data_IF_204396473405
#
_entry.id   IF_204396473405
#
_cell.length_a   1.000
_cell.length_b   1.000
_cell.length_c   1.000
_cell.angle_alpha   90.00
_cell.angle_beta   90.00
_cell.angle_gamma   90.00
#
_symmetry.space_group_name_H-M   'P 1'
#
loop_
_entity.id
_entity.type
_entity.pdbx_description
1 polymer ?
#
# COMPACT_ATOMS: atom_id res chain seq x y z
N UNK A 1 16.10 -12.10 10.26
CA UNK A 1 16.91 -13.43 10.03
C UNK A 1 17.41 -13.69 11.57
N UNK A 2 17.56 -13.30 12.94
CA UNK A 2 17.66 -13.91 13.98
C UNK A 2 16.56 -14.42 14.62
N UNK A 3 15.29 -14.20 14.11
CA UNK A 3 14.10 -15.16 14.24
C UNK A 3 13.79 -15.95 13.60
N UNK A 4 14.07 -15.52 12.33
CA UNK A 4 14.07 -17.06 11.14
C UNK A 4 15.01 -17.94 11.62
N UNK A 5 15.87 -18.10 12.06
CA UNK A 5 17.17 -19.04 12.80
C UNK A 5 16.84 -19.56 14.22
N UNK A 6 15.18 -19.09 14.76
CA UNK A 6 15.08 -19.23 16.03
C UNK A 6 13.85 -20.65 16.46
N UNK A 7 13.06 -20.99 14.87
CA UNK A 7 12.25 -21.78 15.04
C UNK A 7 12.96 -23.59 15.02
N UNK A 8 12.69 -24.66 15.62
CA UNK A 8 13.28 -25.81 15.71
C UNK A 8 12.33 -26.75 15.16
N UNK A 9 12.35 -27.58 14.60
CA UNK A 9 12.08 -28.75 14.62
C UNK A 9 12.46 -30.16 14.90
N UNK A 10 12.25 -30.57 15.41
CA UNK A 10 13.07 -32.21 15.98
C UNK A 10 14.36 -31.93 16.41
N UNK A 11 14.82 -30.48 16.92
CA UNK A 11 16.11 -30.25 17.42
C UNK A 11 17.05 -29.56 16.27
N UNK A 12 16.25 -29.58 14.97
CA UNK A 12 16.75 -28.68 14.08
C UNK A 12 16.21 -27.59 13.52
N UNK A 13 16.92 -26.35 13.04
CA UNK A 13 16.07 -25.47 12.77
C UNK A 13 15.53 -25.47 11.45
N UNK A 14 14.54 -24.98 11.46
CA UNK A 14 13.59 -24.86 10.20
C UNK A 14 14.50 -24.17 8.61
N UNK A 15 15.09 -23.16 9.24
CA UNK A 15 16.15 -22.41 8.17
C UNK A 15 17.51 -23.23 8.42
N UNK A 16 17.97 -23.91 7.08
CA UNK A 16 18.89 -24.40 7.18
C UNK A 16 19.81 -23.70 6.79
N UNK A 17 19.92 -22.32 6.00
CA UNK A 17 20.41 -21.43 5.51
C UNK A 17 19.73 -20.56 4.06
N UNK A 18 20.14 -19.37 4.22
CA UNK A 18 19.48 -18.40 3.52
C UNK A 18 19.07 -18.54 2.27
N UNK A 19 19.16 -19.79 1.23
CA UNK A 19 19.51 -19.73 0.07
C UNK A 19 18.47 -20.76 -0.38
N UNK A 20 17.77 -21.23 0.43
CA UNK A 20 16.28 -22.15 0.28
C UNK A 20 15.21 -21.51 0.88
N UNK A 21 15.54 -20.21 1.56
CA UNK A 21 14.43 -19.46 2.24
C UNK A 21 13.88 -18.59 0.86
N UNK A 22 12.43 -18.10 0.70
CA UNK A 22 12.21 -17.46 -0.12
C UNK A 22 10.84 -16.97 0.50
N UNK A 23 11.16 -15.49 0.16
CA UNK A 23 9.76 -14.57 0.66
C UNK A 23 8.69 -14.24 0.07
N UNK A 24 7.95 -14.64 0.84
CA UNK A 24 6.23 -15.03 0.13
C UNK A 24 5.95 -13.29 0.00
N UNK A 25 5.39 -13.12 1.10
CA UNK A 25 4.93 -11.88 1.54
C UNK A 25 5.31 -10.94 3.03
N UNK A 26 4.39 -9.81 2.73
CA UNK A 26 4.38 -8.99 3.87
C UNK A 26 3.28 -8.23 4.20
N UNK A 27 3.08 -7.74 5.77
CA UNK A 27 2.41 -6.70 5.54
C UNK A 27 3.50 -5.62 6.95
N UNK A 28 3.45 -4.66 6.34
CA UNK A 28 3.24 -3.08 7.16
C UNK A 28 2.37 -2.00 7.85
N UNK A 29 2.34 -1.74 8.79
CA UNK A 29 1.32 -0.61 9.55
C UNK A 29 2.17 -0.39 10.10
N UNK A 30 1.88 1.48 9.55
CA UNK A 30 2.18 2.34 10.07
C UNK A 30 1.39 2.95 11.58
N UNK A 31 1.62 2.98 12.70
CA UNK A 31 1.33 3.34 13.97
C UNK A 31 0.77 4.84 14.06
N UNK A 32 1.92 5.41 13.29
CA UNK A 32 1.89 7.13 13.45
C UNK A 32 1.60 7.88 11.95
N UNK A 33 1.63 8.62 11.70
CA UNK A 33 1.41 9.22 10.40
C UNK A 33 2.55 9.30 9.86
N UNK A 34 2.97 9.74 8.38
CA UNK A 34 3.95 10.05 7.84
C UNK A 34 4.78 11.46 8.57
N UNK A 35 4.34 12.26 8.71
CA UNK A 35 5.04 13.65 9.69
C UNK A 35 5.35 13.36 10.61
N UNK A 36 4.69 12.29 11.82
CA UNK A 36 5.11 12.26 12.99
C UNK A 36 6.76 11.08 12.50
N UNK A 37 6.27 10.02 11.73
CA UNK A 37 7.79 8.84 11.29
C UNK A 37 8.90 10.10 11.10
N UNK A 38 8.83 11.13 10.29
CA UNK A 38 9.36 11.94 9.39
C UNK A 38 10.78 12.58 10.96
N UNK A 39 9.96 12.79 11.94
CA UNK A 39 10.56 13.33 13.07
C UNK A 39 11.42 12.32 13.43
N UNK A 40 10.98 11.05 13.54
CA UNK A 40 12.53 10.23 14.21
C UNK A 40 13.75 9.93 13.04
N UNK A 41 13.64 10.74 11.79
CA UNK A 41 14.77 10.42 11.17
C UNK A 41 16.17 10.79 11.50
N UNK A 42 17.27 9.81 11.15
CA UNK A 42 18.37 10.26 11.96
C UNK A 42 18.39 9.31 13.72
N UNK A 43 17.58 9.00 14.07
CA UNK A 43 17.29 8.82 15.37
C UNK A 43 17.29 7.21 15.54
N UNK A 44 17.78 6.32 16.29
CA UNK A 44 18.34 4.90 16.63
C UNK A 44 16.61 4.37 17.01
N UNK A 45 16.07 3.61 15.86
CA UNK A 45 14.84 3.03 16.08
C UNK A 45 15.38 1.34 16.86
N UNK A 46 14.64 1.16 17.95
CA UNK A 46 14.79 -0.51 18.51
C UNK A 46 13.63 -1.07 17.68
N UNK A 47 14.49 -2.53 17.14
CA UNK A 47 13.70 -3.87 16.02
C UNK A 47 13.30 -4.72 17.64
N UNK A 48 11.93 -4.72 17.40
CA UNK A 48 11.88 -6.17 18.42
C UNK A 48 11.45 -7.62 17.31
N UNK A 49 11.89 -8.69 17.22
CA UNK A 49 11.05 -9.58 16.19
C UNK A 49 11.31 -10.94 17.11
N UNK A 50 10.07 -11.26 16.76
CA UNK A 50 9.99 -13.02 16.63
C UNK A 50 9.42 -13.99 16.09
N UNK A 51 9.52 -14.82 15.78
CA UNK A 51 9.14 -16.04 15.22
C UNK A 51 7.65 -16.71 15.74
N UNK A 52 6.55 -16.78 15.23
CA UNK A 52 5.25 -17.87 15.39
C UNK A 52 6.05 -19.53 15.06
N UNK A 53 5.51 -20.44 15.09
CA UNK A 53 5.05 -21.79 14.83
C UNK A 53 5.32 -22.02 13.10
N UNK A 54 5.76 -22.56 12.87
CA UNK A 54 5.68 -22.77 11.28
C UNK A 54 4.47 -23.86 10.85
N UNK A 55 4.54 -23.76 9.73
CA UNK A 55 3.05 -24.23 9.21
C UNK A 55 3.86 -24.97 7.89
N UNK A 56 3.08 -26.58 7.53
CA UNK A 56 3.77 -27.18 6.18
C UNK A 56 2.86 -26.13 5.10
N UNK A 57 3.31 -26.29 3.82
CA UNK A 57 2.54 -25.65 2.57
C UNK A 57 2.71 -26.31 1.64
N UNK A 58 2.06 -26.26 0.23
CA UNK A 58 2.67 -26.47 -0.98
C UNK A 58 4.27 -26.22 -1.09
N UNK A 59 4.11 -24.85 -0.56
CA UNK A 59 5.52 -24.01 -0.88
C UNK A 59 6.34 -24.45 -0.31
N UNK A 60 6.51 -25.29 0.87
CA UNK A 60 7.26 -25.76 1.92
C UNK A 60 6.64 -25.35 2.76
N UNK A 61 7.80 -25.41 4.01
CA UNK A 61 7.89 -24.92 5.50
C UNK A 61 7.34 -22.93 5.36
N UNK A 62 6.61 -23.04 5.73
CA UNK A 62 6.10 -21.37 6.09
C UNK A 62 6.39 -21.33 7.42
N UNK A 63 7.42 -20.06 7.85
CA UNK A 63 7.76 -19.41 9.02
C UNK A 63 7.23 -18.09 8.93
N UNK A 64 6.38 -17.52 9.78
CA UNK A 64 5.84 -16.31 10.11
C UNK A 64 6.74 -15.55 11.09
N UNK A 65 7.01 -14.05 10.78
CA UNK A 65 8.08 -13.03 11.47
C UNK A 65 7.32 -11.87 12.17
N UNK A 66 7.04 -11.56 13.05
CA UNK A 66 7.11 -10.27 13.34
C UNK A 66 8.05 -9.63 14.10
N UNK A 67 7.52 -8.15 13.64
CA UNK A 67 8.61 -6.92 13.77
C UNK A 67 7.86 -5.67 14.37
N UNK A 68 8.21 -4.97 15.26
CA UNK A 68 7.82 -4.12 16.27
C UNK A 68 8.64 -2.82 15.90
N UNK A 69 8.59 -1.78 15.70
CA UNK A 69 9.66 -0.78 15.06
C UNK A 69 9.16 0.26 16.52
N UNK A 70 10.37 0.65 17.24
CA UNK A 70 9.72 1.42 18.64
C UNK A 70 11.01 2.66 18.55
N UNK A 71 10.37 3.86 18.75
CA UNK A 71 11.40 5.10 18.83
C UNK A 71 12.00 4.80 20.39
N UNK A 72 13.19 6.12 20.20
CA UNK A 72 13.35 6.10 21.49
C UNK A 72 12.95 6.68 23.07
N UNK A 73 12.08 7.43 22.36
CA UNK A 73 10.99 7.67 23.39
C UNK A 73 10.10 6.81 23.66
N UNK A 74 9.98 5.36 23.16
CA UNK A 74 8.98 4.27 23.05
C UNK A 74 7.51 4.41 22.43
N UNK A 75 7.51 5.21 21.29
CA UNK A 75 6.52 5.44 20.29
C UNK A 75 6.67 4.34 19.50
N UNK A 76 5.70 3.68 19.62
CA UNK A 76 5.82 2.46 18.39
C UNK A 76 5.42 3.28 16.93
N UNK A 77 6.39 3.01 16.07
CA UNK A 77 6.25 3.40 14.70
C UNK A 77 5.26 2.84 13.79
N UNK A 78 5.80 1.47 13.64
CA UNK A 78 5.32 0.75 13.00
C UNK A 78 5.51 -0.67 13.57
N UNK A 79 4.30 -2.02 12.93
CA UNK A 79 4.14 -3.31 12.88
C UNK A 79 4.61 -4.05 11.78
N UNK A 80 4.89 -4.92 11.79
CA UNK A 80 5.34 -5.64 10.53
C UNK A 80 5.26 -7.39 10.47
N UNK A 81 4.78 -7.87 9.47
CA UNK A 81 4.48 -9.50 9.52
C UNK A 81 4.97 -9.84 8.07
N UNK A 82 5.82 -10.78 8.05
CA UNK A 82 6.68 -11.25 7.16
C UNK A 82 6.57 -12.76 6.81
N UNK A 83 6.64 -13.28 5.93
CA UNK A 83 6.52 -14.97 5.90
C UNK A 83 7.19 -15.78 4.65
N UNK A 84 8.16 -16.52 5.02
CA UNK A 84 9.52 -16.75 4.43
C UNK A 84 8.58 -18.65 4.63
N UNK A 85 9.04 -19.14 3.34
CA UNK A 85 8.88 -20.52 2.86
C UNK A 85 10.26 -21.33 2.41
N UNK A 86 10.68 -21.99 3.66
CA UNK A 86 11.57 -22.77 3.02
C UNK A 86 11.62 -24.25 1.76
N UNK A 87 12.06 -24.16 0.72
CA UNK A 87 11.92 -24.92 -0.37
C UNK A 87 12.15 -26.28 0.01
N UNK A 88 11.70 -27.05 -0.73
CA UNK A 88 12.22 -28.84 -1.11
C UNK A 88 11.79 -29.40 0.54
N UNK A 89 11.08 -28.98 1.37
CA UNK A 89 11.06 -29.34 2.82
C UNK A 89 9.23 -29.75 2.95
N UNK A 90 8.23 -29.69 1.90
CA UNK A 90 6.95 -29.71 2.11
C UNK A 90 6.67 -31.38 2.30
N UNK A 91 6.14 -31.82 3.67
CA UNK A 91 5.93 -33.28 3.74
C UNK A 91 4.56 -33.74 4.40
N UNK A 92 3.81 -32.30 4.13
CA UNK A 92 2.32 -32.50 4.87
C UNK A 92 1.53 -32.96 3.60
N UNK A 93 0.68 -34.29 3.98
CA UNK A 93 -0.45 -34.92 2.54
C UNK A 93 -1.73 -33.77 2.93
N UNK A 94 -1.97 -32.96 4.02
CA UNK A 94 -2.59 -31.82 3.99
C UNK A 94 -2.74 -30.40 4.11
N UNK A 95 -2.78 -29.97 3.56
CA UNK A 95 -2.65 -28.47 3.11
C UNK A 95 -3.10 -27.23 4.25
N UNK A 96 -2.04 -26.89 5.14
CA UNK A 96 -2.97 -26.07 5.97
C UNK A 96 -4.17 -25.32 5.19
N UNK A 97 -5.03 -24.71 6.25
CA UNK A 97 -5.93 -23.81 5.73
C UNK A 97 -5.14 -22.69 5.06
N UNK A 98 -5.79 -21.93 4.29
CA UNK A 98 -5.61 -20.92 3.25
C UNK A 98 -4.81 -19.46 4.49
N UNK A 99 -3.22 -19.54 4.44
CA UNK A 99 -2.99 -18.33 5.29
C UNK A 99 -3.45 -17.62 5.16
N UNK A 100 -3.69 -16.84 5.99
CA UNK A 100 -4.62 -15.24 6.18
C UNK A 100 -3.40 -14.68 4.87
N UNK A 101 -4.91 -13.91 4.25
CA UNK A 101 -4.48 -13.34 3.17
C UNK A 101 -4.30 -11.95 3.87
N UNK A 102 -2.73 -11.73 3.64
CA UNK A 102 -2.37 -10.47 4.73
C UNK A 102 -2.73 -9.19 3.51
N UNK A 103 -3.75 -9.07 3.26
CA UNK A 103 -4.00 -8.50 2.29
C UNK A 103 -5.01 -7.25 2.66
N UNK A 104 -4.81 -7.10 4.27
CA UNK A 104 -6.09 -6.10 4.71
C UNK A 104 -5.13 -5.61 6.51
N UNK A 105 -5.58 -4.78 6.62
CA UNK A 105 -5.70 -4.06 7.84
C UNK A 105 -6.94 -4.36 8.33
N UNK A 106 -7.19 -5.00 9.55
CA UNK A 106 -8.36 -5.31 10.09
C UNK A 106 -9.68 -3.98 10.03
N UNK A 107 -10.31 -3.68 8.87
CA UNK A 107 -11.14 -2.55 8.20
C UNK A 107 -12.14 -2.98 7.51
N UNK A 108 -13.48 -2.25 8.11
CA UNK A 108 -14.57 -2.94 6.98
C UNK A 108 -13.93 -1.79 5.58
N UNK A 109 -13.87 -2.94 4.68
CA UNK A 109 -13.55 -2.40 3.51
C UNK A 109 -14.96 -2.26 2.48
N UNK A 110 -15.22 -1.33 2.21
CA UNK A 110 -16.25 -0.85 1.45
C UNK A 110 -15.64 -0.80 -0.16
N UNK A 111 -15.81 -1.85 -1.38
CA UNK A 111 -16.06 -2.10 -2.26
C UNK A 111 -16.05 -1.00 -3.29
N UNK A 112 -15.54 -0.60 -3.96
CA UNK A 112 -15.94 0.39 -4.88
C UNK A 112 -15.40 0.36 -6.63
N UNK A 113 -16.30 1.22 -7.16
CA UNK A 113 -15.78 0.36 -8.99
C UNK A 113 -14.40 0.87 -8.73
N UNK A 114 -13.68 -0.41 -9.58
CA UNK A 114 -12.38 -0.12 -10.00
C UNK A 114 -11.76 1.26 -10.59
N UNK A 115 -10.80 1.77 -10.57
CA UNK A 115 -10.51 2.94 -11.29
C UNK A 115 -9.01 3.24 -11.33
N UNK A 116 -8.29 2.78 -12.33
CA UNK A 116 -6.75 3.11 -12.59
C UNK A 116 -6.64 4.76 -12.14
N UNK A 117 -5.84 5.01 -11.43
CA UNK A 117 -5.21 5.91 -10.70
C UNK A 117 -3.89 6.36 -11.74
N UNK A 118 -3.05 5.18 -11.65
CA UNK A 118 -1.06 5.37 -12.02
C UNK A 118 -0.73 4.68 -12.68
N UNK A 119 -0.23 4.22 -13.66
CA UNK A 119 0.86 3.24 -14.52
C UNK A 119 1.99 3.58 -14.62
N UNK A 120 2.91 3.11 -14.74
CA UNK A 120 4.28 3.14 -14.31
C UNK A 120 5.18 2.12 -14.75
N UNK A 121 6.35 2.28 -15.97
CA UNK A 121 7.24 1.13 -15.55
C UNK A 121 8.80 1.83 -15.68
N UNK A 122 9.18 0.60 -14.83
CA UNK A 122 10.74 0.53 -14.00
C UNK A 122 11.48 -0.46 -14.70
N UNK A 123 12.69 0.01 -14.32
CA UNK A 123 13.62 -1.35 -15.50
C UNK A 123 14.20 -1.49 -13.88
N UNK A 124 14.56 -2.86 -13.40
CA UNK A 124 15.29 -3.15 -12.50
C UNK A 124 16.40 -2.95 -12.44
N UNK A 125 17.01 -2.90 -11.32
CA UNK A 125 18.65 -2.94 -11.72
C UNK A 125 19.35 -3.74 -12.28
N UNK A 126 20.57 -3.13 -13.14
CA UNK A 126 21.24 -4.32 -13.65
C UNK A 126 22.34 -5.32 -12.57
N UNK A 127 22.15 -4.70 -11.45
CA UNK A 127 22.86 -5.57 -10.33
C UNK A 127 22.23 -5.34 -8.79
N UNK A 128 22.46 -5.63 -7.69
CA UNK A 128 21.70 -5.64 -6.32
C UNK A 128 22.45 -5.05 -5.67
N UNK A 129 23.93 -5.43 -5.46
CA UNK A 129 24.95 -4.31 -3.79
C UNK A 129 24.48 -3.57 -3.68
N UNK A 130 24.01 -2.26 -4.37
CA UNK A 130 23.93 -1.52 -3.71
C UNK A 130 22.54 -0.99 -2.82
N UNK A 131 21.01 -2.25 -3.30
CA UNK A 131 19.91 -2.28 -2.26
C UNK A 131 20.69 -3.52 -1.42
N UNK A 132 21.40 -4.57 -1.28
CA UNK A 132 21.81 -5.40 -0.33
C UNK A 132 22.41 -4.42 0.91
N UNK A 133 23.20 -3.62 0.64
CA UNK A 133 24.16 -2.64 1.42
C UNK A 133 23.49 -2.03 2.40
N UNK A 134 21.82 -1.27 1.63
CA UNK A 134 21.22 -0.80 2.31
C UNK A 134 19.68 -1.56 2.90
N UNK A 135 19.66 -2.37 2.72
CA UNK A 135 18.59 -3.56 3.08
C UNK A 135 19.33 -4.21 4.10
N UNK A 136 20.44 -4.55 4.15
CA UNK A 136 21.25 -5.52 4.85
C UNK A 136 20.99 -6.70 4.18
N UNK A 137 20.71 -7.25 3.17
CA UNK A 137 20.31 -8.51 2.34
C UNK A 137 21.33 -8.57 1.55
N UNK A 138 22.28 -9.78 2.06
CA UNK A 138 23.43 -9.78 0.90
C UNK A 138 22.84 -11.63 0.66
N UNK A 139 21.96 -11.88 0.54
CA UNK A 139 21.37 -13.50 0.33
C UNK A 139 22.34 -13.37 -1.14
N UNK A 140 23.60 -14.35 -1.36
CA UNK A 140 23.95 -14.40 -2.66
C UNK A 140 23.63 -14.83 -3.84
N UNK A 141 21.85 -15.23 -3.62
CA UNK A 141 21.42 -15.44 -4.57
C UNK A 141 20.88 -13.75 -5.51
N UNK A 142 21.02 -13.14 -4.78
CA UNK A 142 20.83 -11.46 -5.58
C UNK A 142 22.16 -10.87 -5.87
N UNK A 143 23.29 -11.58 -5.84
CA UNK A 143 24.20 -10.64 -5.57
C UNK A 143 25.66 -11.47 -6.56
N UNK A 144 24.94 -12.54 -6.43
CA UNK A 144 26.26 -13.41 -6.95
C UNK A 144 25.92 -14.67 -7.92
N UNK A 145 26.72 -14.50 -9.56
CA UNK A 145 26.12 -15.43 -10.13
C UNK A 145 26.67 -17.08 -9.62
N UNK A 146 27.48 -17.32 -9.01
CA UNK A 146 27.64 -18.57 -8.23
C UNK A 146 26.29 -18.55 -7.45
N UNK A 147 26.20 -17.95 -6.46
CA UNK A 147 25.21 -18.07 -5.77
C UNK A 147 23.98 -18.80 -6.38
N UNK A 148 23.94 -18.00 -7.24
CA UNK A 148 22.28 -18.07 -7.78
C UNK A 148 22.22 -19.42 -8.31
N UNK A 149 23.57 -19.68 -9.11
CA UNK A 149 23.80 -21.41 -9.52
C UNK A 149 23.75 -22.13 -8.65
N UNK A 150 24.24 -22.21 -7.55
CA UNK A 150 24.00 -22.92 -6.30
C UNK A 150 22.39 -23.68 -5.86
N UNK A 151 22.02 -22.76 -5.88
CA UNK A 151 20.80 -22.28 -5.55
C UNK A 151 19.52 -22.76 -7.05
N UNK A 152 20.22 -23.27 -8.24
CA UNK A 152 19.66 -23.67 -9.02
C UNK A 152 18.56 -22.43 -10.02
N UNK A 153 19.47 -21.47 -9.81
CA UNK A 153 18.88 -20.32 -10.70
C UNK A 153 19.93 -19.91 -11.58
N UNK A 154 19.16 -19.66 -13.09
CA UNK A 154 20.14 -19.36 -14.29
C UNK A 154 21.08 -18.28 -13.90
N UNK A 155 20.28 -16.68 -13.18
CA UNK A 155 21.43 -15.56 -12.88
C UNK A 155 20.41 -15.45 -11.55
N UNK A 156 21.84 -14.08 -11.12
CA UNK A 156 20.67 -13.51 -9.58
C UNK A 156 19.78 -12.90 -10.46
N UNK A 157 18.76 -12.62 -8.81
CA UNK A 157 17.55 -12.39 -9.21
C UNK A 157 17.22 -10.59 -8.26
N UNK A 158 16.30 -10.21 -8.91
CA UNK A 158 16.03 -8.96 -8.19
C UNK A 158 15.69 -9.07 -6.75
N UNK A 159 15.97 -8.44 -5.69
CA UNK A 159 14.94 -8.54 -4.40
C UNK A 159 13.82 -8.72 -4.63
N UNK A 160 13.29 -9.38 -3.81
CA UNK A 160 11.70 -9.29 -3.63
C UNK A 160 11.18 -7.32 -2.88
N UNK A 161 11.62 -7.24 -1.65
CA UNK A 161 11.45 -5.97 -0.89
C UNK A 161 12.14 -4.98 -2.11
N UNK A 162 12.81 -5.04 -3.43
CA UNK A 162 13.79 -3.90 -4.04
C UNK A 162 11.62 -3.70 -4.91
N UNK A 163 11.14 -4.37 -5.17
CA UNK A 163 9.75 -4.69 -5.90
C UNK A 163 8.48 -3.61 -5.07
N UNK A 164 8.75 -4.54 -4.52
CA UNK A 164 7.76 -3.71 -3.06
C UNK A 164 8.00 -2.32 -2.61
N UNK A 165 9.29 -1.69 -2.43
CA UNK A 165 9.63 -0.79 -1.93
C UNK A 165 9.45 0.12 -3.13
N UNK A 166 9.78 -0.33 -4.47
CA UNK A 166 9.67 0.75 -5.64
C UNK A 166 8.25 0.74 -6.25
N UNK A 167 7.56 -0.34 -5.75
CA UNK A 167 6.03 -0.81 -6.03
C UNK A 167 5.19 0.62 -4.99
N UNK A 168 5.54 0.66 -3.84
CA UNK A 168 5.19 1.76 -2.93
C UNK A 168 5.38 3.07 -3.27
N UNK A 169 6.91 3.18 -3.13
CA UNK A 169 7.04 4.80 -3.52
C UNK A 169 6.19 5.09 -5.33
N UNK A 170 5.99 3.88 -5.81
CA UNK A 170 5.21 4.44 -6.80
C UNK A 170 3.99 4.81 -6.87
N UNK A 171 2.97 4.00 -5.42
CA UNK A 171 1.78 4.74 -4.50
C UNK A 171 2.01 6.32 -4.29
N UNK A 172 3.23 6.49 -3.50
CA UNK A 172 3.49 7.64 -2.69
C UNK A 172 4.31 9.20 -3.57
N UNK A 173 4.75 8.81 -4.56
CA UNK A 173 5.62 9.60 -5.66
C UNK A 173 4.00 10.99 -5.70
N UNK A 174 4.67 11.98 -6.37
CA UNK A 174 3.60 13.19 -6.23
C UNK A 174 2.75 13.22 -7.77
N UNK A 175 1.93 13.09 -8.10
CA UNK A 175 1.03 12.92 -9.61
C UNK A 175 1.43 14.43 -10.47
N UNK A 176 1.54 14.77 -11.59
CA UNK A 176 1.05 15.88 -12.22
C UNK A 176 0.85 16.93 -11.72
N UNK A 177 -0.45 16.64 -10.57
CA UNK A 177 -1.70 17.52 -9.90
C UNK A 177 -1.11 17.70 -8.66
N UNK A 178 0.24 17.03 -7.89
CA UNK A 178 0.78 17.16 -6.63
C UNK A 178 0.19 16.82 -5.99
N UNK A 179 -0.99 15.45 -5.90
CA UNK A 179 -1.74 14.44 -5.14
C UNK A 179 -0.36 13.37 -5.01
N UNK A 180 -0.42 13.50 -3.17
CA UNK A 180 0.43 12.57 -2.17
C UNK A 180 -0.84 11.63 -1.59
N UNK A 181 0.06 10.01 -1.74
CA UNK A 181 -1.04 8.98 -0.94
C UNK A 181 -0.23 9.00 0.17
N UNK A 182 -0.42 9.11 1.46
CA UNK A 182 0.27 8.72 2.63
C UNK A 182 -0.21 7.43 2.90
N UNK A 183 0.75 6.34 2.77
CA UNK A 183 0.68 4.79 2.87
C UNK A 183 0.25 4.77 4.79
N UNK A 184 -0.50 4.09 5.32
CA UNK A 184 -0.87 3.49 6.65
C UNK A 184 -0.60 2.37 6.58
N UNK A 185 -1.17 1.73 5.35
CA UNK A 185 -0.90 0.18 6.16
C UNK A 185 -0.75 -0.53 4.19
N UNK A 186 0.36 -1.87 4.49
CA UNK A 186 1.27 -1.99 3.05
C UNK A 186 1.00 -3.94 2.99
N UNK A 187 0.47 -3.82 2.41
CA UNK A 187 0.75 -5.65 1.86
C UNK A 187 1.45 -5.75 0.39
N UNK A 188 2.29 -6.78 0.44
CA UNK A 188 3.00 -6.77 -0.54
C UNK A 188 3.26 -8.46 -1.01
N UNK A 189 2.10 -9.33 -2.08
CA UNK A 189 2.87 -11.03 -2.61
C UNK A 189 3.16 -11.02 -3.27
N UNK A 190 4.49 -11.62 -3.52
CA UNK A 190 5.45 -11.99 -4.24
C UNK A 190 5.20 -13.57 -4.94
N UNK A 191 4.48 -13.63 -6.60
CA UNK A 191 4.51 -14.47 -6.94
C UNK A 191 5.68 -15.27 -7.96
N UNK A 192 5.91 -14.42 -8.64
CA UNK A 192 6.77 -14.13 -9.65
C UNK A 192 8.50 -13.72 -9.22
N UNK A 193 9.26 -14.24 -9.91
CA UNK A 193 10.83 -13.98 -9.89
C UNK A 193 10.99 -12.86 -11.21
N UNK A 194 11.87 -11.72 -10.85
CA UNK A 194 12.01 -10.92 -11.12
C UNK A 194 13.57 -10.75 -11.83
N UNK A 195 14.12 -10.59 -12.75
CA UNK A 195 15.14 -10.51 -13.26
C UNK A 195 15.84 -9.45 -13.65
N UNK A 196 17.10 -9.20 -13.61
CA UNK A 196 17.62 -7.90 -13.65
C UNK A 196 17.56 -7.82 -14.89
N UNK A 197 17.64 -6.35 -14.93
CA UNK A 197 17.19 -5.61 -16.12
C UNK A 197 15.91 -5.90 -16.79
N UNK A 198 14.96 -6.79 -15.96
CA UNK A 198 13.64 -6.67 -16.25
C UNK A 198 12.81 -5.42 -16.73
N UNK A 199 11.88 -5.06 -17.54
CA UNK A 199 11.17 -3.93 -17.35
C UNK A 199 10.03 -4.18 -16.77
N UNK A 200 9.21 -3.53 -15.66
CA UNK A 200 8.19 -3.63 -15.22
C UNK A 200 7.76 -2.95 -15.21
N UNK A 201 6.06 -3.19 -15.36
CA UNK A 201 4.97 -2.38 -15.49
C UNK A 201 4.42 -2.62 -14.09
N UNK A 202 3.73 -1.45 -13.65
CA UNK A 202 3.39 -1.15 -12.01
C UNK A 202 1.89 -0.14 -12.51
N UNK A 203 0.76 -1.08 -12.31
CA UNK A 203 -0.55 -0.42 -11.85
C UNK A 203 -1.20 -0.42 -10.59
N UNK A 204 -1.41 0.98 -10.35
CA UNK A 204 -2.13 1.31 -9.04
C UNK A 204 -3.90 1.79 -9.49
N UNK A 205 -4.92 0.96 -8.72
CA UNK A 205 -5.90 1.23 -8.92
C UNK A 205 -6.25 1.11 -7.78
N UNK A 206 -7.45 2.00 -7.97
CA UNK A 206 -8.53 2.42 -6.78
C UNK A 206 -9.68 1.05 -6.36
N UNK A 207 -9.95 0.59 -5.53
CA UNK A 207 -10.95 -0.56 -5.46
C UNK A 207 -11.31 -0.49 -4.11
N UNK A 208 -10.80 0.06 -3.38
CA UNK A 208 -12.28 0.52 -2.30
C UNK A 208 -12.04 1.51 -1.13
N UNK A 209 -12.67 1.62 -0.46
CA UNK A 209 -12.28 2.85 0.64
C UNK A 209 -12.63 2.38 2.25
N UNK A 210 -12.32 2.54 2.89
CA UNK A 210 -12.27 2.38 4.88
C UNK A 210 -13.00 3.62 5.19
N UNK A 211 -13.70 3.44 5.81
CA UNK A 211 -14.85 3.90 6.62
C UNK A 211 -13.73 5.28 7.51
N UNK A 212 -14.03 6.26 6.96
CA UNK A 212 -13.64 7.45 7.86
C UNK A 212 -11.42 7.22 7.92
N UNK A 213 -11.23 6.76 6.90
CA UNK A 213 -10.18 6.12 7.34
C UNK A 213 -9.34 6.86 5.59
N UNK A 214 -9.95 6.55 4.66
CA UNK A 214 -9.01 6.91 2.88
C UNK A 214 -9.37 5.88 2.06
N UNK A 215 -8.54 5.36 1.30
CA UNK A 215 -8.87 4.47 -0.06
C UNK A 215 -8.10 3.25 0.19
N UNK A 216 -8.85 2.34 -0.69
CA UNK A 216 -7.58 0.84 -0.39
C UNK A 216 -7.52 1.02 -2.32
N UNK A 217 -6.19 0.89 -2.36
CA UNK A 217 -5.24 0.87 -3.39
C UNK A 217 -4.85 -0.94 -3.81
N UNK A 218 -5.37 -1.22 -5.13
CA UNK A 218 -4.85 -2.71 -5.10
C UNK A 218 -3.16 -1.65 -6.20
N UNK A 219 -2.30 -2.65 -5.72
CA UNK A 219 -1.07 -2.48 -6.58
C UNK A 219 -0.19 -4.02 -7.71
N UNK A 220 -0.45 -3.64 -8.65
CA UNK A 220 -0.44 -5.01 -9.19
C UNK A 220 1.38 -4.73 -10.37
N UNK A 221 2.42 -5.73 -9.73
CA UNK A 221 3.32 -5.78 -11.17
C UNK A 221 3.54 -6.50 -12.06
N UNK A 222 3.70 -6.62 -13.34
CA UNK A 222 3.77 -7.36 -14.20
C UNK A 222 5.00 -6.88 -15.10
N UNK A 223 4.99 -8.25 -15.77
CA UNK A 223 6.38 -8.22 -16.66
C UNK A 223 5.76 -8.98 -18.24
N UNK A 224 5.57 -8.33 -19.12
CA UNK A 224 4.99 -9.14 -20.31
C UNK A 224 3.71 -9.40 -20.06
N UNK A 225 3.07 -8.59 -19.55
CA UNK A 225 1.71 -9.13 -19.05
C UNK A 225 1.67 -10.24 -17.71
N UNK A 226 2.24 -10.70 -17.50
CA UNK A 226 1.99 -11.96 -16.47
C UNK A 226 2.63 -10.90 -14.99
N UNK A 227 1.85 -11.66 -14.05
CA UNK A 227 1.94 -10.87 -12.75
C UNK A 227 2.36 -11.31 -12.06
N UNK A 228 3.84 -11.12 -11.50
CA UNK A 228 4.66 -11.10 -10.60
C UNK A 228 4.80 -10.62 -9.49
N UNK A 229 3.86 -9.67 -8.83
CA UNK A 229 3.40 -9.72 -7.67
C UNK A 229 2.12 -8.63 -7.94
N UNK A 230 1.60 -8.61 -6.35
CA UNK A 230 0.46 -7.73 -6.32
C UNK A 230 0.41 -7.36 -4.54
N UNK A 231 -0.12 -6.56 -4.19
CA UNK A 231 -0.20 -5.55 -2.88
C UNK A 231 -1.18 -4.84 -2.71
N UNK A 232 -2.03 -4.50 -1.21
CA UNK A 232 -2.90 -3.29 -1.06
C UNK A 232 -2.08 -2.53 -0.35
N UNK A 233 -2.11 -1.23 -0.58
CA UNK A 233 -1.90 -0.03 -0.06
C UNK A 233 -3.27 0.66 0.46
N UNK A 234 -3.72 0.85 1.46
CA UNK A 234 -4.68 1.63 2.36
C UNK A 234 -3.70 3.03 2.75
N UNK A 235 -4.25 4.04 2.17
CA UNK A 235 -3.49 5.27 1.92
C UNK A 235 -5.13 6.26 2.37
N UNK A 236 -4.25 7.29 3.52
CA UNK A 236 -5.07 8.37 4.30
C UNK A 236 -5.92 9.03 3.64
N UNK A 237 -6.82 9.53 4.09
CA UNK A 237 -7.53 10.11 2.55
C UNK A 237 -6.59 11.62 3.03
N UNK A 238 -6.56 12.76 1.88
CA UNK A 238 -5.97 13.81 1.94
C UNK A 238 -7.01 14.44 2.87
N UNK A 239 -6.34 15.65 3.63
CA UNK A 239 -7.13 16.38 4.48
C UNK A 239 -7.87 17.54 3.43
N UNK A 240 -9.01 17.78 3.73
CA UNK A 240 -9.76 18.10 2.77
C UNK A 240 -10.41 19.48 3.45
N UNK A 241 -10.20 20.77 3.04
CA UNK A 241 -10.75 22.03 3.76
C UNK A 241 -11.54 22.38 2.71
N UNK A 242 -13.13 22.69 3.33
CA UNK A 242 -14.33 23.07 2.42
C UNK A 242 -14.27 24.57 2.86
N UNK A 243 -13.83 25.48 1.85
CA UNK A 243 -13.56 26.92 2.04
C UNK A 243 -14.98 27.35 1.52
N UNK A 244 -15.66 27.86 2.60
CA UNK A 244 -16.84 28.65 1.76
C UNK A 244 -16.64 30.20 1.46
N UNK A 245 -17.00 31.30 0.87
CA UNK A 245 -17.54 32.44 0.40
C UNK A 245 -17.82 33.26 1.59
N UNK A 246 -17.08 34.37 2.13
CA UNK A 246 -17.73 35.26 3.16
C UNK A 246 -18.84 36.16 2.55
N UNK A 247 -19.53 36.52 3.92
CA UNK A 247 -20.83 37.54 3.87
C UNK A 247 -20.07 38.84 2.63
N UNK A 248 -20.74 39.35 1.41
CA UNK A 248 -20.54 40.12 0.75
C UNK A 248 -19.81 40.01 -0.59
N UNK A 249 -18.90 38.80 -0.80
CA UNK A 249 -18.66 38.55 -1.78
C UNK A 249 -19.41 37.43 -3.10
N UNK A 250 -20.73 37.51 -2.78
CA UNK A 250 -21.71 36.98 -3.36
C UNK A 250 -21.77 37.87 -4.96
N UNK A 251 -22.11 37.17 -5.91
CA UNK A 251 -22.07 38.40 -7.63
C UNK A 251 -23.10 37.21 -8.05
N UNK A 252 -24.28 37.59 -8.79
CA UNK A 252 -25.22 37.36 -9.24
C UNK A 252 -24.24 36.10 -10.62
N UNK A 253 -25.08 35.16 -10.89
CA UNK A 253 -24.95 33.96 -11.33
C UNK A 253 -23.52 32.88 -10.73
N UNK A 254 -23.45 33.38 -9.42
CA UNK A 254 -22.04 32.87 -8.74
C UNK A 254 -22.69 30.74 -8.76
N UNK A 255 -21.41 29.98 -8.49
CA UNK A 255 -21.50 28.71 -8.67
C UNK A 255 -23.20 27.93 -9.59
N UNK A 256 -23.51 28.61 -10.69
CA UNK A 256 -24.29 27.61 -11.39
C UNK A 256 -23.90 27.05 -12.65
N UNK A 257 -22.38 27.52 -12.63
CA UNK A 257 -21.68 26.45 -13.73
C UNK A 257 -21.21 25.15 -13.20
N UNK A 258 -21.22 25.09 -11.58
CA UNK A 258 -21.05 23.94 -11.22
C UNK A 258 -22.29 23.22 -10.75
N UNK A 259 -23.96 23.87 -10.54
CA UNK A 259 -24.94 23.64 -10.47
C UNK A 259 -25.39 22.79 -12.37
N UNK A 260 -24.87 23.64 -13.42
CA UNK A 260 -24.69 22.80 -14.46
C UNK A 260 -23.88 21.83 -14.98
N UNK A 261 -22.75 21.51 -14.24
CA UNK A 261 -22.17 20.65 -14.79
C UNK A 261 -22.11 19.13 -13.51
N UNK A 262 -22.15 19.48 -12.70
CA UNK A 262 -22.65 18.68 -11.42
C UNK A 262 -23.71 18.12 -11.15
N UNK A 263 -24.21 16.81 -10.78
CA UNK A 263 -25.63 16.40 -10.49
C UNK A 263 -25.95 16.70 -8.94
N UNK A 264 -24.55 16.36 -8.32
CA UNK A 264 -24.68 16.46 -6.79
C UNK A 264 -24.98 18.24 -6.44
N UNK A 265 -24.12 18.79 -7.28
CA UNK A 265 -24.47 20.48 -6.80
C UNK A 265 -25.89 20.89 -7.68
N UNK A 266 -26.56 19.83 -8.59
CA UNK A 266 -28.01 20.51 -9.10
C UNK A 266 -29.35 20.02 -7.65
N UNK A 267 -28.86 18.88 -7.36
CA UNK A 267 -29.48 18.16 -5.87
C UNK A 267 -29.62 19.42 -4.82
N UNK A 268 -28.57 19.61 -4.18
CA UNK A 268 -28.54 20.29 -3.37
C UNK A 268 -28.88 22.14 -3.95
N UNK A 269 -29.04 22.35 -4.61
CA UNK A 269 -29.61 23.60 -5.80
C UNK A 269 -30.62 23.39 -5.30
N UNK A 270 -31.49 22.56 -5.48
CA UNK A 270 -32.41 22.11 -5.89
C UNK A 270 -33.65 21.98 -4.49
N UNK A 271 -32.84 21.67 -3.83
CA UNK A 271 -33.16 21.28 -2.10
C UNK A 271 -33.32 22.31 -1.71
N UNK A 272 -32.40 23.22 -1.33
CA UNK A 272 -31.92 24.74 -0.96
C UNK A 272 -33.72 25.49 -1.55
N UNK A 273 -33.32 25.66 -2.97
CA UNK A 273 -34.45 25.98 -3.27
C UNK A 273 -36.13 26.01 -2.83
N UNK A 274 -36.43 24.29 -2.77
CA UNK A 274 -37.20 24.00 -2.53
C UNK A 274 -37.85 24.63 -0.88
N UNK A 275 -36.70 24.44 0.12
CA UNK A 275 -36.74 25.04 1.85
C UNK A 275 -36.67 26.42 1.29
N UNK A 276 -36.39 27.37 0.59
CA UNK A 276 -36.21 28.83 1.20
C UNK A 276 -37.34 29.40 0.15
N UNK A 277 -38.18 28.78 -0.46
CA UNK A 277 -39.26 29.00 -0.91
C UNK A 277 -40.79 28.45 -0.07
N UNK A 278 -40.55 27.15 0.87
CA UNK A 278 -41.11 26.92 1.49
C UNK A 278 -41.42 27.96 2.88
N UNK A 279 -39.96 27.81 2.97
CA UNK A 279 -40.07 28.55 4.62
C UNK A 279 -39.84 30.02 4.33
N UNK A 280 -39.46 30.78 3.44
CA UNK A 280 -38.82 32.23 3.49
C UNK A 280 -40.08 32.77 2.03
N UNK A 281 -40.51 32.19 1.89
CA UNK A 281 -41.03 32.28 0.28
C UNK A 281 -40.81 33.11 -0.89
N UNK A 282 -39.62 32.93 -0.93
CA UNK A 282 -38.63 33.00 -2.02
C UNK A 282 -37.65 32.44 -2.68
N UNK A 283 -37.30 32.33 -3.92
CA UNK A 283 -36.48 31.34 -4.31
C UNK A 283 -35.42 31.92 -4.59
N UNK A 284 -33.93 30.85 -4.36
CA UNK A 284 -33.33 31.17 -3.88
C UNK A 284 -32.31 31.42 -5.24
N UNK A 285 -32.48 30.59 -6.19
CA UNK A 285 -31.90 29.83 -7.24
C UNK A 285 -32.71 31.39 -8.20
N UNK A 286 -33.92 31.88 -8.40
CA UNK A 286 -33.96 33.15 -9.17
C UNK A 286 -33.31 34.70 -8.42
N UNK A 287 -32.71 34.28 -7.23
CA UNK A 287 -31.90 35.56 -6.47
C UNK A 287 -31.21 35.57 -7.21
N UNK A 288 -29.77 34.48 -7.12
CA UNK A 288 -28.61 34.19 -7.60
C UNK A 288 -28.27 34.03 -8.97
N UNK A 289 -29.86 34.18 -10.06
CA UNK A 289 -29.67 34.23 -11.03
C UNK A 289 -29.81 35.55 -11.50
N UNK A 290 -31.01 36.25 -11.19
CA UNK A 290 -31.35 37.59 -11.64
C UNK A 290 -31.15 38.23 -10.91
N UNK A 291 -30.81 38.80 -9.41
CA UNK A 291 -30.24 39.55 -8.76
C UNK A 291 -31.34 40.19 -8.66
N UNK A 292 -32.87 39.88 -8.25
CA UNK A 292 -33.97 41.25 -8.09
C UNK A 292 -33.83 41.77 -7.05
N UNK A 293 -34.02 43.27 -7.05
CA UNK A 293 -34.29 44.26 -6.13
C UNK A 293 -35.08 43.97 -4.76
N UNK A 294 -36.06 43.30 -5.21
CA UNK A 294 -37.27 42.89 -4.54
C UNK A 294 -37.22 41.30 -4.10
N UNK A 295 -37.34 40.99 -3.21
CA UNK A 295 -37.66 39.60 -2.57
C UNK A 295 -39.21 39.23 -3.01
N UNK A 296 -39.65 38.18 -3.94
CA UNK A 296 -41.06 38.40 -4.24
C UNK A 296 -41.06 36.69 -4.43
#
# INVERSE_FOLDING_TARGET
>A
YAALGSVYVNGFPVIEGLLNAVHLDHLIELEVSEDELLKHTGERIELTSWADDYFESASGRVVTIHVTHTAQDGTLLANETERFAIRGRAYSDALPPEAPDYGGIEAEIESTPRRLLRRVKVVAPHEMTAFARTSGDFNPIHTSHRGAAVSGLAAPLVHGMWLSATAQYAVQALDEKGAHYEIAGWTYNMYGMVQLDDEVEISIERVGRVAHAGMVLEVTSRIDGNIVSRGTAIVRAPKSAFVYPGQGIQKQGMVLDERAKSPAAREVWERADKVTREKLGFSILAVVRDNPKELT
#
